data_IF_735501959686
#
_entry.id   IF_735501959686
#
_cell.length_a   1.000
_cell.length_b   1.000
_cell.length_c   1.000
_cell.angle_alpha   90.00
_cell.angle_beta   90.00
_cell.angle_gamma   90.00
#
_symmetry.space_group_name_H-M   'P 1'
#
loop_
_entity.id
_entity.type
_entity.pdbx_description
1 polymer ?
#
# COMPACT_ATOMS: atom_id res chain seq x y z
N UNK A 1 -37.01 112.30 -7.26
CA UNK A 1 -37.03 112.54 -8.76
C UNK A 1 -38.37 111.41 -9.27
N UNK A 2 -39.07 111.80 -9.91
CA UNK A 2 -39.51 111.94 -10.84
C UNK A 2 -39.72 110.64 -11.70
N UNK A 3 -40.49 109.74 -12.54
CA UNK A 3 -42.49 110.26 -12.92
C UNK A 3 -42.64 108.37 -12.79
N UNK A 4 -43.78 108.88 -12.35
CA UNK A 4 -45.75 108.76 -12.98
C UNK A 4 -45.52 108.54 -14.67
N UNK A 5 -46.06 107.65 -15.15
CA UNK A 5 -47.92 107.30 -14.99
C UNK A 5 -48.20 106.49 -16.49
N UNK A 6 -49.47 105.79 -15.49
CA UNK A 6 -50.20 105.06 -16.96
C UNK A 6 -51.77 104.30 -15.93
N UNK A 7 -52.26 104.66 -16.27
CA UNK A 7 -53.89 104.55 -16.05
C UNK A 7 -54.09 104.12 -17.49
N UNK A 8 -55.14 102.75 -17.86
CA UNK A 8 -56.75 103.36 -17.88
C UNK A 8 -57.27 101.74 -17.53
N UNK A 9 -57.74 101.81 -16.15
CA UNK A 9 -59.49 101.29 -16.32
C UNK A 9 -60.01 100.35 -17.03
N UNK A 10 -61.19 99.65 -16.73
CA UNK A 10 -61.81 98.63 -16.71
C UNK A 10 -61.80 97.09 -17.25
N UNK A 11 -62.78 95.97 -16.55
CA UNK A 11 -64.40 96.10 -16.01
C UNK A 11 -64.40 94.63 -15.47
N UNK A 12 -65.05 94.96 -13.85
CA UNK A 12 -65.47 94.23 -12.91
C UNK A 12 -66.02 92.74 -12.94
N UNK A 13 -65.79 92.36 -12.32
CA UNK A 13 -66.83 91.15 -11.59
C UNK A 13 -65.87 90.88 -9.78
N UNK A 14 -67.32 90.90 -9.21
CA UNK A 14 -66.70 90.61 -8.09
C UNK A 14 -67.63 88.96 -7.83
N UNK A 15 -66.92 87.95 -6.91
CA UNK A 15 -67.55 87.16 -6.17
C UNK A 15 -66.90 86.53 -5.14
N UNK A 16 -67.00 86.60 -3.86
CA UNK A 16 -66.14 86.27 -2.61
C UNK A 16 -66.70 84.13 -2.12
N UNK A 17 -66.24 84.05 -2.14
CA UNK A 17 -66.00 82.55 -1.66
C UNK A 17 -66.12 82.35 -0.40
N UNK A 18 -66.76 82.09 0.17
CA UNK A 18 -66.72 81.57 1.83
C UNK A 18 -67.14 80.07 1.89
N UNK A 19 -65.91 79.92 2.99
CA UNK A 19 -65.13 78.58 2.83
C UNK A 19 -66.02 77.86 4.20
N UNK A 20 -66.29 76.70 3.47
CA UNK A 20 -66.78 75.21 4.38
C UNK A 20 -65.80 74.01 3.63
N UNK A 21 -66.09 73.65 4.85
CA UNK A 21 -65.32 72.09 5.03
C UNK A 21 -66.34 71.06 4.35
N UNK A 22 -66.00 70.26 3.24
CA UNK A 22 -66.51 69.04 3.31
C UNK A 22 -65.15 68.24 3.20
N UNK A 23 -65.99 66.96 4.13
CA UNK A 23 -65.36 65.17 4.43
C UNK A 23 -65.58 65.01 3.32
N UNK A 24 -64.22 63.76 2.97
CA UNK A 24 -63.69 63.08 2.07
C UNK A 24 -64.05 61.56 2.92
N UNK A 25 -64.61 60.80 3.11
CA UNK A 25 -64.84 59.81 3.33
C UNK A 25 -63.48 59.12 2.56
N UNK A 26 -63.00 58.60 3.80
CA UNK A 26 -62.04 57.74 3.26
C UNK A 26 -61.98 56.63 2.77
N UNK A 27 -61.78 56.19 1.38
CA UNK A 27 -61.55 55.40 0.14
C UNK A 27 -60.91 54.21 1.49
N UNK A 28 -61.61 53.30 1.61
CA UNK A 28 -60.76 51.92 2.03
C UNK A 28 -59.38 51.58 1.08
N UNK A 29 -58.21 52.18 1.87
CA UNK A 29 -57.16 52.00 1.07
C UNK A 29 -57.54 50.13 1.28
N UNK A 30 -57.33 49.90 -0.33
CA UNK A 30 -58.24 48.59 -0.90
C UNK A 30 -57.13 47.53 -0.35
N UNK A 31 -56.79 47.05 0.48
CA UNK A 31 -56.01 45.91 1.40
C UNK A 31 -56.37 44.41 0.55
N UNK A 32 -55.96 44.83 -0.97
CA UNK A 32 -55.95 43.48 -1.53
C UNK A 32 -55.02 42.34 -1.03
N UNK A 33 -55.47 41.37 -0.78
CA UNK A 33 -54.45 40.48 0.35
C UNK A 33 -53.32 40.23 -1.21
N UNK A 34 -52.12 40.62 -0.79
CA UNK A 34 -51.10 40.59 -1.56
C UNK A 34 -50.82 39.29 -2.66
N UNK A 35 -51.36 39.56 -3.95
CA UNK A 35 -51.50 38.23 -5.03
C UNK A 35 -50.51 37.70 -5.26
N UNK A 36 -50.80 36.79 -5.49
CA UNK A 36 -49.17 35.37 -6.07
C UNK A 36 -48.21 35.67 -5.58
N UNK A 37 -47.70 34.55 -5.07
CA UNK A 37 -46.35 34.36 -4.28
C UNK A 37 -45.21 34.09 -5.00
N UNK A 38 -43.90 33.91 -4.83
CA UNK A 38 -43.30 33.15 -5.70
C UNK A 38 -41.99 32.94 -4.45
N UNK A 39 -41.17 31.35 -5.14
CA UNK A 39 -40.20 30.92 -4.45
C UNK A 39 -38.58 31.52 -5.28
N UNK A 40 -37.88 32.18 -3.96
CA UNK A 40 -36.73 31.97 -4.27
C UNK A 40 -35.44 31.52 -3.89
N UNK A 41 -34.53 31.07 -4.30
CA UNK A 41 -33.60 30.26 -3.64
C UNK A 41 -32.11 31.55 -2.59
N UNK A 42 -32.06 30.99 -1.61
CA UNK A 42 -31.52 31.86 -0.72
C UNK A 42 -30.26 31.34 -0.42
N UNK A 43 -29.76 29.99 -0.21
CA UNK A 43 -28.41 29.17 -0.52
C UNK A 43 -28.91 27.67 -0.41
N UNK A 44 -27.24 27.19 -0.59
CA UNK A 44 -27.48 25.73 -0.85
C UNK A 44 -27.65 24.91 -2.16
N UNK A 45 -27.70 26.10 -3.46
CA UNK A 45 -27.48 25.83 -4.81
C UNK A 45 -26.05 25.50 -5.41
N UNK A 46 -25.73 24.41 -5.80
CA UNK A 46 -24.51 24.98 -7.00
C UNK A 46 -23.36 24.05 -5.71
N UNK A 47 -23.71 23.36 -4.68
CA UNK A 47 -22.92 23.13 -3.52
C UNK A 47 -22.40 21.41 -4.73
N UNK A 48 -20.96 21.66 -4.34
CA UNK A 48 -20.44 19.97 -4.93
C UNK A 48 -19.92 19.50 -3.32
N UNK A 49 -19.90 18.16 -3.72
CA UNK A 49 -19.67 17.11 -2.36
C UNK A 49 -19.32 15.56 -2.89
N UNK A 50 -18.83 14.96 -2.39
CA UNK A 50 -18.69 13.31 -2.63
C UNK A 50 -20.19 12.45 -2.97
N UNK A 51 -20.52 11.48 -3.60
CA UNK A 51 -21.31 10.73 -3.73
C UNK A 51 -21.91 10.16 -2.31
N UNK A 52 -23.21 10.08 -1.71
CA UNK A 52 -23.71 9.96 -0.86
C UNK A 52 -23.62 10.54 0.70
N UNK A 53 -22.48 11.90 0.34
CA UNK A 53 -22.55 12.75 1.35
C UNK A 53 -23.41 13.47 1.84
N UNK A 54 -23.85 14.13 2.76
CA UNK A 54 -24.31 15.02 3.50
C UNK A 54 -24.05 16.75 2.95
N UNK A 55 -24.94 17.74 2.12
CA UNK A 55 -24.69 19.00 1.65
C UNK A 55 -24.12 19.45 2.69
N UNK A 56 -23.01 20.30 3.10
CA UNK A 56 -22.06 21.23 3.97
C UNK A 56 -23.56 22.48 4.13
N UNK A 57 -24.09 22.95 3.38
CA UNK A 57 -24.96 24.02 3.54
C UNK A 57 -26.65 23.28 3.04
N UNK A 58 -27.26 24.08 4.24
CA UNK A 58 -28.88 23.08 3.78
C UNK A 58 -29.77 23.99 2.67
N UNK A 59 -29.93 23.26 1.46
CA UNK A 59 -31.42 23.82 0.65
C UNK A 59 -32.55 24.82 1.06
N UNK A 60 -31.76 25.99 1.22
CA UNK A 60 -32.65 26.85 1.62
C UNK A 60 -33.58 28.36 0.94
N UNK A 61 -34.67 28.03 0.94
CA UNK A 61 -35.75 28.73 -0.14
C UNK A 61 -36.78 29.93 0.86
N UNK A 62 -36.87 31.07 0.28
CA UNK A 62 -37.63 31.79 0.66
C UNK A 62 -39.30 32.28 -0.16
N UNK A 63 -40.37 32.09 0.76
CA UNK A 63 -41.58 32.29 -0.37
C UNK A 63 -41.99 34.11 0.37
N UNK A 64 -42.46 34.44 -1.00
CA UNK A 64 -42.54 36.18 -0.99
C UNK A 64 -43.48 36.45 -1.63
N UNK A 65 -44.31 37.24 -1.04
CA UNK A 65 -45.75 38.07 -2.04
C UNK A 65 -45.10 39.03 -3.28
N UNK A 66 -45.45 39.34 -4.26
CA UNK A 66 -45.44 39.71 -5.45
C UNK A 66 -45.14 41.35 -5.02
N UNK A 67 -44.85 41.72 -3.82
CA UNK A 67 -43.96 42.76 -3.33
C UNK A 67 -42.93 42.79 -2.43
N UNK A 68 -42.47 41.98 -2.52
CA UNK A 68 -41.52 41.27 -1.63
C UNK A 68 -40.99 40.58 -0.61
N UNK A 69 -42.86 41.07 0.25
CA UNK A 69 -43.47 40.71 1.71
C UNK A 69 -42.74 39.34 1.86
N UNK A 70 -42.36 38.57 3.25
CA UNK A 70 -42.33 37.87 3.55
C UNK A 70 -43.77 36.58 4.04
N UNK A 71 -43.95 35.41 3.80
CA UNK A 71 -45.34 34.52 3.47
C UNK A 71 -44.79 33.51 4.30
N UNK A 72 -45.20 33.79 5.68
CA UNK A 72 -45.50 32.02 6.99
C UNK A 72 -46.58 31.39 6.76
N UNK A 73 -45.90 30.33 6.64
CA UNK A 73 -47.09 29.25 7.38
C UNK A 73 -47.53 28.46 5.94
N UNK A 74 -46.90 28.92 4.73
CA UNK A 74 -46.55 28.14 3.61
C UNK A 74 -45.98 26.54 3.65
N UNK A 75 -46.59 25.74 3.00
CA UNK A 75 -46.26 24.19 2.74
C UNK A 75 -44.96 24.33 1.54
N UNK A 76 -43.86 23.44 1.77
CA UNK A 76 -43.15 23.63 0.89
C UNK A 76 -42.30 22.35 0.48
N UNK A 77 -42.43 21.95 -0.33
CA UNK A 77 -42.34 20.53 -0.42
C UNK A 77 -40.98 20.22 -1.43
N UNK A 78 -40.26 19.59 -0.68
CA UNK A 78 -38.96 19.14 -1.37
C UNK A 78 -38.81 17.62 -2.42
N UNK A 79 -38.55 17.52 -3.96
CA UNK A 79 -38.82 16.22 -3.96
C UNK A 79 -37.35 15.98 -4.80
N UNK A 80 -36.50 14.52 -4.91
CA UNK A 80 -35.83 14.54 -6.06
C UNK A 80 -36.48 14.16 -7.34
N UNK A 81 -35.78 14.57 -8.42
CA UNK A 81 -35.91 14.44 -9.46
C UNK A 81 -35.53 12.82 -9.84
N UNK A 82 -34.42 12.16 -9.25
CA UNK A 82 -34.27 10.92 -9.23
C UNK A 82 -34.32 10.05 -8.24
N UNK A 83 -35.54 9.71 -7.07
CA UNK A 83 -35.22 9.08 -6.00
C UNK A 83 -34.75 7.47 -6.32
N UNK A 84 -34.19 6.77 -7.02
CA UNK A 84 -33.47 5.63 -7.21
C UNK A 84 -32.37 5.55 -7.26
N UNK A 85 -31.60 6.95 -7.54
CA UNK A 85 -29.87 7.28 -7.42
C UNK A 85 -29.38 7.38 -5.73
N UNK A 86 -30.63 7.59 -4.99
CA UNK A 86 -29.66 7.23 -3.31
C UNK A 86 -29.85 8.76 -2.59
N UNK A 87 -29.98 9.17 -3.06
CA UNK A 87 -30.53 10.69 -2.30
C UNK A 87 -31.09 10.72 -1.47
N UNK A 88 -31.13 11.17 -0.38
CA UNK A 88 -32.28 11.43 1.00
C UNK A 88 -32.67 12.79 1.59
N UNK A 89 -33.72 12.90 2.14
CA UNK A 89 -33.92 14.53 2.91
C UNK A 89 -33.92 14.02 4.46
N UNK A 90 -33.28 14.17 5.47
CA UNK A 90 -33.05 13.97 6.71
C UNK A 90 -34.47 14.67 7.39
N UNK A 91 -34.93 15.77 7.00
CA UNK A 91 -35.88 15.38 7.48
C UNK A 91 -37.05 15.89 6.58
N UNK A 92 -38.37 15.83 7.31
CA UNK A 92 -39.62 15.63 6.40
C UNK A 92 -39.53 16.53 5.00
N UNK A 93 -39.72 15.28 3.51
CA UNK A 93 -39.73 16.36 2.79
C UNK A 93 -40.83 17.30 2.42
N UNK A 94 -41.59 17.87 3.03
CA UNK A 94 -42.69 18.68 3.18
C UNK A 94 -42.14 19.76 4.55
N UNK A 95 -41.92 20.80 4.52
CA UNK A 95 -41.71 22.17 5.32
C UNK A 95 -42.50 23.23 5.36
N UNK A 96 -42.36 24.12 6.20
CA UNK A 96 -43.69 24.86 6.28
C UNK A 96 -42.57 26.13 6.65
N UNK A 97 -42.74 27.60 5.98
CA UNK A 97 -42.44 28.93 6.14
C UNK A 97 -42.46 29.54 7.42
N UNK A 98 -41.16 29.98 7.95
CA UNK A 98 -41.14 30.79 9.19
C UNK A 98 -41.74 32.02 9.11
N UNK A 99 -41.62 33.25 10.04
CA UNK A 99 -42.11 34.57 10.01
C UNK A 99 -41.54 35.18 9.00
N UNK A 100 -40.71 34.89 8.45
CA UNK A 100 -39.39 35.08 7.12
C UNK A 100 -39.78 35.21 6.25
N UNK A 101 -40.49 33.88 5.88
CA UNK A 101 -40.68 33.19 4.98
C UNK A 101 -39.67 31.94 4.06
N UNK A 102 -38.56 31.67 5.61
CA UNK A 102 -37.87 30.78 5.16
C UNK A 102 -38.22 29.64 5.47
N UNK A 103 -37.98 28.22 4.18
CA UNK A 103 -38.01 26.88 4.36
C UNK A 103 -36.46 26.27 3.96
N UNK A 104 -36.14 25.09 4.58
CA UNK A 104 -34.93 24.52 4.70
C UNK A 104 -35.03 23.05 4.63
N UNK A 105 -34.09 22.19 3.95
CA UNK A 105 -34.10 21.07 4.15
C UNK A 105 -32.31 20.49 4.06
N UNK A 106 -32.37 19.45 5.08
CA UNK A 106 -30.58 19.11 4.81
C UNK A 106 -30.83 17.45 3.83
N UNK A 107 -29.98 17.60 2.96
CA UNK A 107 -30.06 16.63 1.88
C UNK A 107 -28.79 15.35 1.19
N UNK A 108 -28.48 14.64 1.33
CA UNK A 108 -27.50 13.47 1.30
C UNK A 108 -27.78 13.26 -0.07
N UNK A 109 -26.59 13.60 -0.96
CA UNK A 109 -26.72 13.50 -2.33
C UNK A 109 -26.63 12.10 -2.96
N UNK A 110 -26.92 11.71 -3.91
CA UNK A 110 -27.00 10.63 -4.60
C UNK A 110 -25.92 9.76 -4.55
N UNK A 111 -25.85 8.42 -5.06
CA UNK A 111 -24.63 7.86 -4.69
C UNK A 111 -24.00 7.72 -6.30
N UNK A 112 -24.73 8.34 -7.38
CA UNK A 112 -24.05 7.98 -8.66
C UNK A 112 -23.71 9.92 -8.77
N UNK A 113 -21.89 9.71 -9.40
CA UNK A 113 -21.64 10.60 -9.74
C UNK A 113 -22.15 11.39 -10.83
N UNK A 114 -22.31 12.58 -10.79
CA UNK A 114 -23.05 13.88 -12.24
C UNK A 114 -23.64 14.83 -11.06
N UNK A 115 -25.34 15.31 -12.05
CA UNK A 115 -25.45 16.45 -11.61
C UNK A 115 -27.04 15.88 -10.95
N UNK A 116 -27.31 16.16 -9.40
CA UNK A 116 -28.36 15.74 -8.31
C UNK A 116 -29.03 16.76 -8.64
N UNK A 117 -30.37 16.52 -8.49
CA UNK A 117 -31.33 17.65 -8.77
C UNK A 117 -32.31 17.51 -7.63
N UNK A 118 -32.28 18.49 -7.13
CA UNK A 118 -33.93 18.70 -6.24
C UNK A 118 -34.97 19.73 -6.71
N UNK A 119 -35.69 19.37 -6.39
CA UNK A 119 -37.31 20.05 -7.02
C UNK A 119 -37.68 20.98 -5.81
N UNK A 120 -38.45 21.87 -6.08
CA UNK A 120 -39.16 22.77 -4.45
C UNK A 120 -40.36 23.21 -4.87
N UNK A 121 -41.31 22.92 -4.22
CA UNK A 121 -43.26 23.46 -4.36
C UNK A 121 -43.61 24.02 -3.44
N UNK A 122 -44.16 25.22 -3.70
CA UNK A 122 -44.97 25.78 -2.19
C UNK A 122 -46.47 25.20 -3.03
N UNK A 123 -47.29 25.25 -1.81
CA UNK A 123 -48.67 24.62 -1.67
C UNK A 123 -49.16 26.18 -1.84
N UNK A 124 -50.54 25.61 -2.85
CA UNK A 124 -51.13 27.40 -3.37
C UNK A 124 -50.13 28.04 -4.51
N UNK A 125 -49.13 28.01 -4.86
CA UNK A 125 -48.07 28.16 -5.83
C UNK A 125 -48.17 27.68 -6.88
N UNK A 126 -48.88 27.45 -7.84
CA UNK A 126 -49.03 26.64 -9.38
C UNK A 126 -48.18 28.10 -9.93
N UNK A 127 -47.18 27.45 -10.77
CA UNK A 127 -46.33 27.95 -11.32
C UNK A 127 -45.08 28.61 -11.00
N UNK A 128 -44.92 28.51 -9.34
CA UNK A 128 -43.69 28.55 -9.12
C UNK A 128 -42.86 27.59 -8.39
N UNK A 129 -41.72 26.93 -8.76
CA UNK A 129 -40.94 26.23 -8.89
C UNK A 129 -39.18 26.07 -8.85
N UNK A 130 -39.06 26.07 -7.53
CA UNK A 130 -37.53 26.11 -7.81
C UNK A 130 -36.25 24.96 -8.04
N UNK A 131 -35.18 24.80 -8.66
CA UNK A 131 -34.56 23.89 -8.75
C UNK A 131 -33.58 24.13 -8.03
N UNK A 132 -32.72 22.89 -7.29
CA UNK A 132 -31.55 22.89 -6.89
C UNK A 132 -30.73 21.67 -7.47
N UNK A 133 -29.28 22.46 -8.32
CA UNK A 133 -28.43 21.43 -8.97
C UNK A 133 -27.10 21.66 -7.51
N UNK A 134 -26.77 20.43 -7.71
CA UNK A 134 -25.36 19.73 -6.72
C UNK A 134 -24.85 19.29 -8.10
N UNK A 135 -23.42 19.00 -7.86
CA UNK A 135 -22.37 18.14 -8.34
C UNK A 135 -22.03 17.05 -7.34
N UNK A 136 -22.43 16.02 -7.77
CA UNK A 136 -21.96 15.00 -6.90
C UNK A 136 -20.68 14.13 -7.56
N UNK A 137 -19.81 14.56 -6.93
CA UNK A 137 -18.15 13.67 -7.33
C UNK A 137 -18.14 12.34 -6.58
N UNK A 138 -17.40 11.81 -7.22
CA UNK A 138 -16.82 10.13 -6.48
C UNK A 138 -16.12 10.66 -5.26
N UNK A 139 -16.59 9.20 -4.72
CA UNK A 139 -15.92 9.28 -3.30
C UNK A 139 -14.96 8.58 -2.97
N UNK A 140 -13.78 8.54 -1.87
CA UNK A 140 -12.90 8.18 -2.35
C UNK A 140 -12.75 6.82 -2.70
N UNK A 141 -11.15 6.62 -3.42
CA UNK A 141 -10.83 5.29 -3.93
C UNK A 141 -11.25 4.10 -3.06
N UNK A 142 -11.64 3.03 -3.61
CA UNK A 142 -11.99 2.17 -2.57
C UNK A 142 -11.92 0.51 -3.20
N UNK A 143 -12.23 0.12 -4.95
CA UNK A 143 -12.14 -0.52 -5.79
C UNK A 143 -11.18 -0.42 -6.43
N UNK A 144 -10.48 -1.31 -7.01
CA UNK A 144 -9.45 -1.79 -7.93
C UNK A 144 -9.82 -3.40 -9.08
N UNK A 145 -10.02 -2.58 -9.97
CA UNK A 145 -10.33 -4.07 -10.99
C UNK A 145 -9.51 -4.00 -12.10
N UNK A 146 -8.94 -5.30 -12.67
CA UNK A 146 -8.76 -5.06 -13.95
C UNK A 146 -9.98 -5.26 -14.75
N UNK A 147 -8.88 -4.33 -16.31
CA UNK A 147 -10.56 -4.14 -17.27
C UNK A 147 -9.60 -5.42 -18.66
N UNK A 148 -8.19 -5.03 -18.78
CA UNK A 148 -7.60 -5.50 -19.72
C UNK A 148 -7.26 -7.44 -19.70
N UNK A 149 -7.96 -8.21 -20.97
CA UNK A 149 -7.50 -9.78 -20.39
C UNK A 149 -6.45 -10.02 -20.70
N UNK A 150 -5.89 -11.29 -19.78
CA UNK A 150 -4.65 -11.72 -20.02
C UNK A 150 -4.78 -12.57 -20.91
N UNK A 151 -3.98 -12.47 -22.31
CA UNK A 151 -3.69 -13.73 -23.29
C UNK A 151 -2.53 -14.02 -23.06
N UNK A 152 -1.95 -15.39 -22.94
CA UNK A 152 -0.95 -16.05 -23.06
C UNK A 152 0.29 -15.29 -24.15
N UNK A 153 1.04 -14.40 -23.66
CA UNK A 153 2.03 -13.93 -24.82
C UNK A 153 3.00 -14.50 -24.75
N UNK A 154 3.71 -15.22 -25.96
CA UNK A 154 5.40 -15.69 -25.84
C UNK A 154 5.94 -14.66 -25.98
N UNK A 155 6.72 -14.45 -25.20
CA UNK A 155 7.94 -12.85 -25.09
C UNK A 155 9.03 -13.61 -25.85
N UNK A 156 9.40 -12.22 -26.20
CA UNK A 156 10.65 -11.69 -26.85
C UNK A 156 11.03 -10.69 -26.30
N UNK A 157 12.33 -11.07 -25.95
CA UNK A 157 13.24 -9.62 -24.96
C UNK A 157 13.12 -8.78 -26.46
N UNK A 158 12.79 -7.38 -25.59
CA UNK A 158 12.86 -5.90 -26.16
C UNK A 158 11.58 -5.77 -27.29
N UNK A 159 10.55 -7.07 -27.03
CA UNK A 159 9.21 -6.25 -27.39
C UNK A 159 8.24 -6.12 -26.70
N UNK A 160 7.27 -5.08 -26.87
CA UNK A 160 6.51 -4.36 -26.30
C UNK A 160 5.00 -4.94 -25.89
N UNK A 161 4.54 -5.42 -25.22
CA UNK A 161 3.02 -5.77 -24.99
C UNK A 161 2.30 -5.42 -26.05
N UNK A 162 1.42 -6.60 -27.00
CA UNK A 162 0.54 -5.88 -28.01
C UNK A 162 -0.56 -4.99 -27.32
N UNK A 163 -0.97 -5.01 -26.30
CA UNK A 163 -2.16 -3.93 -25.82
C UNK A 163 -1.45 -3.67 -24.31
N UNK A 164 -1.85 -2.49 -23.64
CA UNK A 164 -1.47 -1.87 -22.68
C UNK A 164 -2.35 -3.03 -21.76
N UNK A 165 -1.90 -3.05 -20.49
CA UNK A 165 -2.51 -3.06 -18.62
C UNK A 165 -3.22 -2.10 -18.90
N UNK A 166 -4.83 -2.49 -18.46
CA UNK A 166 -5.92 -1.44 -18.15
C UNK A 166 -5.88 -1.86 -16.64
N UNK A 167 -5.99 -0.82 -15.36
CA UNK A 167 -6.72 -0.94 -14.30
C UNK A 167 -7.92 -0.19 -14.34
N UNK A 168 -8.97 -0.89 -13.45
CA UNK A 168 -10.18 0.44 -13.10
C UNK A 168 -10.51 0.76 -11.55
N UNK A 169 -10.30 2.11 -10.95
CA UNK A 169 -10.24 2.63 -9.86
C UNK A 169 -11.74 2.83 -9.76
N UNK A 170 -12.47 2.68 -9.11
CA UNK A 170 -13.90 2.92 -8.35
C UNK A 170 -13.78 3.27 -6.79
N UNK A 171 -14.89 3.97 -6.46
CA UNK A 171 -15.31 4.21 -5.35
C UNK A 171 -16.08 3.21 -4.83
N UNK A 172 -16.68 3.23 -3.10
CA UNK A 172 -17.28 2.10 -2.93
C UNK A 172 -18.48 1.92 -3.56
N UNK A 173 -19.16 3.00 -4.61
CA UNK A 173 -20.39 2.36 -5.41
C UNK A 173 -20.34 2.36 -6.43
N UNK A 174 -18.73 1.91 -6.75
CA UNK A 174 -18.73 1.97 -7.91
C UNK A 174 -18.20 2.78 -9.04
N UNK A 175 -18.85 3.76 -8.65
CA UNK A 175 -18.21 5.54 -9.54
C UNK A 175 -16.96 5.48 -9.73
N UNK A 176 -16.25 5.64 -11.00
CA UNK A 176 -15.14 6.09 -11.07
C UNK A 176 -14.19 6.90 -10.67
N UNK A 177 -12.78 6.60 -10.40
CA UNK A 177 -12.42 8.36 -9.81
C UNK A 177 -11.15 8.16 -10.70
N UNK A 178 -11.31 9.58 -10.92
CA UNK A 178 -10.07 10.38 -11.93
C UNK A 178 -9.11 10.80 -11.15
N UNK A 179 -8.37 10.71 -11.99
CA UNK A 179 -6.63 11.21 -11.30
C UNK A 179 -5.85 10.66 -10.13
N UNK A 180 -6.86 9.38 -9.67
CA UNK A 180 -5.97 8.53 -8.54
C UNK A 180 -4.73 8.10 -8.94
N UNK A 181 -3.81 7.80 -8.40
CA UNK A 181 -2.46 7.57 -8.83
C UNK A 181 -2.62 6.08 -8.75
N UNK A 182 -2.04 5.32 -9.59
CA UNK A 182 -1.72 3.91 -9.89
C UNK A 182 -0.37 3.75 -10.22
N UNK A 183 -0.31 2.73 -9.24
CA UNK A 183 2.06 2.09 -9.28
C UNK A 183 1.66 0.73 -10.40
N UNK A 184 2.01 0.68 -11.47
CA UNK A 184 2.84 -0.40 -11.92
C UNK A 184 3.90 -1.01 -11.33
N UNK A 185 4.06 -2.22 -10.79
CA UNK A 185 4.83 -2.75 -10.59
C UNK A 185 5.49 -3.86 -11.46
N UNK A 186 6.59 -3.83 -11.96
CA UNK A 186 6.98 -5.10 -12.52
C UNK A 186 7.60 -6.03 -11.59
N UNK A 187 7.18 -6.98 -11.33
CA UNK A 187 8.03 -8.42 -10.96
C UNK A 187 9.48 -8.52 -11.83
N UNK A 188 9.96 -9.22 -11.24
CA UNK A 188 11.43 -9.86 -12.28
C UNK A 188 11.17 -9.69 -13.65
N UNK A 189 12.05 -9.22 -14.82
CA UNK A 189 12.69 -9.18 -16.34
C UNK A 189 11.43 -8.65 -17.22
N UNK A 190 10.61 -7.88 -16.68
CA UNK A 190 10.08 -6.88 -17.18
C UNK A 190 10.31 -5.32 -16.97
N UNK A 191 10.33 -4.74 -17.95
CA UNK A 191 10.39 -2.81 -17.76
C UNK A 191 9.05 -2.42 -18.00
N UNK A 192 8.62 -1.89 -17.02
CA UNK A 192 7.34 -1.05 -17.09
C UNK A 192 7.89 0.18 -17.79
N UNK A 193 6.79 0.78 -18.94
CA UNK A 193 7.38 2.36 -19.25
C UNK A 193 5.97 2.30 -19.03
N UNK A 194 5.36 3.82 -18.64
CA UNK A 194 4.16 4.42 -18.71
C UNK A 194 4.69 5.82 -19.05
N UNK A 195 3.21 6.40 -19.57
CA UNK A 195 3.29 7.84 -20.79
C UNK A 195 4.00 8.75 -20.45
N UNK A 196 4.63 8.77 -19.03
CA UNK A 196 5.27 9.70 -18.39
C UNK A 196 6.78 9.21 -18.18
N UNK A 197 7.87 9.18 -19.25
CA UNK A 197 9.24 9.64 -19.37
C UNK A 197 9.89 8.62 -17.88
N UNK A 198 9.91 8.07 -17.30
CA UNK A 198 10.22 7.07 -16.07
C UNK A 198 9.98 5.83 -16.58
N UNK A 199 11.32 5.34 -17.09
CA UNK A 199 11.18 3.89 -17.23
C UNK A 199 11.80 3.54 -15.64
N UNK A 200 10.93 2.70 -15.25
CA UNK A 200 11.21 1.84 -14.11
C UNK A 200 11.98 0.75 -14.32
N UNK A 201 13.60 1.30 -13.86
CA UNK A 201 14.17 0.19 -13.84
C UNK A 201 13.88 -1.09 -12.63
N UNK A 202 15.02 -2.06 -12.58
CA UNK A 202 14.79 -3.06 -11.90
C UNK A 202 15.02 -3.29 -9.68
N UNK A 203 15.03 -1.96 -9.55
CA UNK A 203 14.80 -1.89 -8.46
C UNK A 203 14.03 -0.76 -7.79
N UNK A 204 13.07 -0.69 -7.60
CA UNK A 204 12.21 0.30 -6.14
C UNK A 204 12.12 1.75 -7.43
N UNK A 205 11.98 1.51 -8.54
CA UNK A 205 11.60 2.77 -9.29
C UNK A 205 10.16 2.85 -9.60
N UNK A 206 9.23 3.35 -9.11
CA UNK A 206 7.84 3.14 -9.33
C UNK A 206 7.39 4.08 -10.61
N UNK A 207 6.93 3.39 -11.51
CA UNK A 207 6.23 3.72 -12.37
C UNK A 207 4.98 4.49 -12.02
N UNK A 208 4.33 5.40 -12.21
CA UNK A 208 2.97 5.43 -11.74
C UNK A 208 2.62 6.69 -12.89
N UNK A 209 0.72 5.95 -13.19
CA UNK A 209 -0.23 6.63 -14.10
C UNK A 209 -1.25 7.30 -13.30
N UNK A 210 -2.02 8.08 -13.83
CA UNK A 210 -3.42 8.76 -13.35
C UNK A 210 -4.70 8.39 -13.58
N UNK A 211 -5.47 7.85 -13.57
CA UNK A 211 -6.75 7.43 -13.51
C UNK A 211 -7.37 8.30 -14.46
N UNK A 212 -8.11 8.22 -15.68
CA UNK A 212 -8.55 9.15 -16.68
C UNK A 212 -10.32 9.54 -16.10
N UNK A 213 -11.04 10.01 -16.80
CA UNK A 213 -12.57 10.51 -16.49
C UNK A 213 -13.29 9.22 -16.34
N UNK A 214 -12.77 8.18 -16.90
CA UNK A 214 -13.50 6.71 -16.61
C UNK A 214 -12.89 6.07 -15.43
N UNK A 215 -12.00 6.28 -14.95
CA UNK A 215 -11.63 5.52 -13.51
C UNK A 215 -10.32 4.79 -13.89
N UNK A 216 -9.72 4.61 -15.37
CA UNK A 216 -8.81 3.54 -16.09
C UNK A 216 -7.24 4.13 -15.86
N UNK A 217 -6.69 3.49 -15.44
CA UNK A 217 -5.01 3.62 -15.41
C UNK A 217 -4.80 2.17 -16.25
N UNK A 218 -3.42 3.15 -17.05
CA UNK A 218 -3.02 2.36 -18.29
C UNK A 218 -1.43 1.92 -18.10
N UNK A 219 -0.78 1.00 -18.59
CA UNK A 219 0.86 0.69 -18.39
C UNK A 219 1.42 -0.40 -19.63
N UNK A 220 2.07 0.59 -20.22
CA UNK A 220 2.62 -0.28 -21.38
C UNK A 220 4.14 -1.19 -20.48
N UNK A 221 4.06 -2.01 -21.21
CA UNK A 221 5.47 -3.24 -20.79
C UNK A 221 6.54 -3.42 -22.04
N UNK A 222 7.57 -3.66 -21.60
CA UNK A 222 8.52 -4.00 -22.48
C UNK A 222 9.43 -5.47 -21.58
N UNK A 223 8.99 -6.34 -22.23
CA UNK A 223 9.87 -7.55 -21.92
C UNK A 223 11.31 -7.58 -22.09
N UNK A 224 12.13 -7.60 -20.86
CA UNK A 224 13.74 -7.53 -20.56
C UNK A 224 14.38 -8.99 -21.16
N UNK A 225 13.78 -10.26 -21.27
CA UNK A 225 13.56 -11.63 -21.66
C UNK A 225 13.14 -12.00 -22.35
N UNK A 226 13.53 -13.62 -22.48
CA UNK A 226 12.66 -14.25 -23.52
C UNK A 226 12.15 -15.03 -23.33
N UNK A 227 11.15 -15.80 -23.35
CA UNK A 227 10.19 -16.71 -22.40
C UNK A 227 9.21 -17.59 -23.08
N UNK A 228 9.37 -17.68 -24.20
CA UNK A 228 8.17 -18.66 -24.74
C UNK A 228 7.93 -19.82 -24.02
N UNK A 229 6.49 -19.36 -23.85
CA UNK A 229 5.41 -20.71 -23.51
C UNK A 229 4.93 -20.58 -21.70
N UNK A 230 5.09 -19.78 -21.37
CA UNK A 230 4.92 -19.69 -19.73
C UNK A 230 3.47 -18.42 -19.62
N UNK A 231 2.76 -18.90 -18.77
CA UNK A 231 1.49 -18.08 -18.76
C UNK A 231 2.07 -16.96 -17.71
N UNK A 232 1.92 -15.76 -18.18
CA UNK A 232 1.60 -14.24 -17.34
C UNK A 232 0.45 -14.93 -16.43
N UNK A 233 0.90 -14.74 -15.04
CA UNK A 233 0.14 -14.22 -13.62
C UNK A 233 0.00 -12.67 -13.55
N UNK A 234 -1.16 -12.21 -12.88
CA UNK A 234 -1.22 -10.80 -12.58
C UNK A 234 -1.58 -10.78 -11.21
N UNK A 235 -1.29 -10.43 -10.00
CA UNK A 235 -1.83 -10.40 -8.90
C UNK A 235 -1.87 -8.76 -8.25
N UNK A 236 -3.62 -8.54 -7.98
CA UNK A 236 -4.40 -7.51 -7.92
C UNK A 236 -3.66 -7.18 -6.08
N UNK A 237 -2.62 -6.43 -5.79
CA UNK A 237 -2.71 -5.60 -4.33
C UNK A 237 -3.90 -5.11 -4.13
N UNK A 238 -4.46 -4.80 -2.78
CA UNK A 238 -4.93 -4.00 -2.62
C UNK A 238 -4.09 -2.52 -1.85
N UNK A 239 -4.27 -1.32 -1.74
CA UNK A 239 -4.32 0.35 -1.13
C UNK A 239 -3.42 -0.02 -0.86
N UNK A 240 -2.32 0.73 -0.85
CA UNK A 240 -0.97 1.33 0.29
C UNK A 240 -1.26 1.92 1.72
N UNK A 241 -0.80 2.10 2.47
CA UNK A 241 -1.03 2.98 3.22
C UNK A 241 -0.81 4.03 3.81
N UNK A 242 -0.68 5.02 1.81
CA UNK A 242 -0.37 6.11 1.47
C UNK A 242 -1.88 6.53 0.72
N UNK A 243 -3.21 5.34 0.32
CA UNK A 243 -4.09 5.33 -0.15
C UNK A 243 -3.83 5.45 -1.95
N UNK A 244 -2.59 4.74 -1.93
CA UNK A 244 -2.50 4.73 -4.04
C UNK A 244 -2.53 2.99 -4.07
N UNK A 245 -3.00 3.23 -5.36
CA UNK A 245 -3.49 2.03 -5.37
C UNK A 245 -2.14 0.84 -6.46
N UNK A 246 -1.88 -0.50 -6.23
CA UNK A 246 -0.78 -1.16 -6.63
C UNK A 246 -1.02 -2.02 -7.20
N UNK A 247 -0.65 -2.29 -8.49
CA UNK A 247 -0.80 -2.94 -9.76
C UNK A 247 0.83 -4.06 -9.66
N UNK A 248 0.24 -5.62 -9.40
CA UNK A 248 1.34 -6.09 -9.68
C UNK A 248 1.61 -6.97 -10.84
N UNK A 249 2.17 -6.86 -11.93
CA UNK A 249 2.44 -8.22 -12.82
C UNK A 249 3.50 -9.70 -12.51
N UNK A 250 3.42 -10.28 -11.85
CA UNK A 250 3.43 -11.66 -11.88
C UNK A 250 4.45 -12.64 -12.92
N UNK A 251 5.92 -12.84 -12.88
CA UNK A 251 5.83 -13.96 -14.13
C UNK A 251 5.26 -15.58 -13.57
N UNK A 252 5.29 -15.76 -14.84
CA UNK A 252 4.89 -18.03 -14.65
C UNK A 252 6.12 -18.56 -13.69
N UNK A 253 5.89 -18.86 -12.18
CA UNK A 253 6.79 -19.75 -11.45
C UNK A 253 7.76 -20.75 -12.79
N UNK A 254 8.63 -21.21 -12.79
CA UNK A 254 9.96 -21.87 -13.40
C UNK A 254 9.28 -22.92 -12.21
N UNK A 255 8.66 -24.09 -12.15
CA UNK A 255 8.69 -24.84 -10.63
C UNK A 255 9.90 -26.03 -10.86
N UNK A 256 10.41 -25.26 -9.76
CA UNK A 256 12.06 -25.96 -9.36
C UNK A 256 13.28 -24.49 -9.23
N UNK A 257 12.90 -23.66 -9.87
CA UNK A 257 13.45 -22.57 -9.85
C UNK A 257 13.35 -21.59 -8.20
N UNK A 258 14.49 -20.77 -7.66
CA UNK A 258 13.97 -20.37 -6.24
C UNK A 258 14.50 -19.11 -6.75
N UNK A 259 14.01 -17.87 -6.79
CA UNK A 259 13.88 -16.93 -6.72
C UNK A 259 14.28 -15.62 -5.23
N UNK A 260 15.05 -14.57 -5.30
CA UNK A 260 15.61 -14.12 -4.08
C UNK A 260 14.25 -13.66 -3.46
N UNK A 261 13.73 -12.43 -3.81
CA UNK A 261 12.77 -11.85 -3.00
C UNK A 261 10.88 -12.68 -2.73
N UNK A 262 10.94 -13.72 -3.51
CA UNK A 262 9.69 -14.45 -3.83
C UNK A 262 10.04 -15.79 -2.99
N UNK A 263 11.06 -16.33 -2.91
CA UNK A 263 11.67 -17.84 -2.06
C UNK A 263 12.49 -17.67 -1.10
N UNK A 264 13.27 -16.60 -1.14
CA UNK A 264 14.82 -16.87 -0.03
C UNK A 264 14.34 -15.50 0.92
N UNK A 265 14.14 -14.53 0.52
CA UNK A 265 13.47 -13.63 1.34
C UNK A 265 12.83 -13.85 2.46
N UNK A 266 11.56 -14.17 2.20
CA UNK A 266 10.54 -14.92 3.31
C UNK A 266 11.15 -15.97 4.48
N UNK A 267 12.05 -16.63 3.34
CA UNK A 267 12.71 -17.62 4.84
C UNK A 267 13.99 -16.67 5.48
N UNK A 268 14.77 -15.81 5.08
CA UNK A 268 15.81 -15.29 5.86
C UNK A 268 14.83 -14.19 6.39
N UNK A 269 13.71 -13.66 6.18
CA UNK A 269 13.15 -12.53 7.01
C UNK A 269 12.07 -13.18 8.29
N UNK A 270 12.34 -14.41 8.20
CA UNK A 270 11.06 -14.87 9.24
C UNK A 270 12.49 -15.23 10.52
N UNK A 271 13.32 -15.75 9.92
CA UNK A 271 14.61 -16.04 10.69
C UNK A 271 15.70 -15.62 11.01
N UNK A 272 16.18 -14.57 10.01
CA UNK A 272 17.82 -13.86 10.21
C UNK A 272 17.49 -12.13 9.86
N UNK A 273 16.35 -11.60 9.82
CA UNK A 273 16.15 -10.48 9.99
C UNK A 273 16.44 -9.39 11.03
N UNK A 274 15.68 -10.30 11.86
CA UNK A 274 16.18 -9.35 13.40
C UNK A 274 17.16 -9.58 13.54
N UNK A 275 18.76 -9.75 13.75
CA UNK A 275 19.50 -9.30 13.16
C UNK A 275 20.74 -9.14 12.12
N UNK A 276 19.92 -9.46 11.14
CA UNK A 276 21.09 -9.36 9.95
C UNK A 276 19.99 -8.16 8.56
N UNK A 277 19.14 -6.96 8.98
CA UNK A 277 18.59 -6.61 8.20
C UNK A 277 18.20 -5.08 8.77
N UNK A 278 18.10 -4.27 7.75
CA UNK A 278 18.59 -2.77 7.77
C UNK A 278 19.39 -1.76 8.56
N UNK A 279 19.23 -1.67 9.46
CA UNK A 279 20.17 -0.93 10.55
C UNK A 279 20.83 -1.94 11.65
N UNK A 280 20.21 -3.49 11.69
CA UNK A 280 21.12 -4.47 12.77
C UNK A 280 21.74 -5.11 11.38
N UNK A 281 23.12 -5.55 11.29
CA UNK A 281 23.82 -5.64 10.29
C UNK A 281 25.14 -6.41 11.65
N UNK A 282 24.34 -7.76 12.22
CA UNK A 282 25.26 -8.86 13.39
C UNK A 282 26.27 -9.59 12.15
N UNK A 283 27.72 -8.80 12.35
CA UNK A 283 28.63 -9.78 12.27
C UNK A 283 29.24 -9.05 10.67
N UNK A 284 28.51 -7.67 10.55
CA UNK A 284 28.43 -6.77 9.01
C UNK A 284 27.81 -7.49 7.66
N UNK A 285 26.79 -8.52 8.35
CA UNK A 285 26.12 -9.01 7.28
C UNK A 285 24.80 -8.25 7.02
N UNK A 286 24.07 -8.11 6.00
CA UNK A 286 23.07 -7.40 5.55
C UNK A 286 22.29 -8.38 4.50
N UNK A 287 20.86 -8.79 5.08
CA UNK A 287 20.33 -9.98 4.41
C UNK A 287 18.93 -9.71 3.67
N UNK A 288 18.41 -8.45 3.93
CA UNK A 288 17.27 -7.62 3.29
C UNK A 288 17.11 -7.50 1.75
N UNK A 289 18.41 -7.28 1.16
CA UNK A 289 18.14 -7.10 -0.19
C UNK A 289 19.51 -7.60 -1.13
N UNK A 290 18.95 -8.34 -2.04
CA UNK A 290 19.52 -8.79 -3.17
C UNK A 290 21.30 -8.29 -3.11
N UNK A 291 20.90 -7.34 -3.64
CA UNK A 291 22.67 -6.42 -3.76
C UNK A 291 23.30 -6.83 -2.90
N UNK A 292 23.15 -6.38 -1.51
CA UNK A 292 23.74 -6.18 -0.38
C UNK A 292 24.14 -8.11 0.16
N UNK A 293 23.28 -9.13 -0.16
CA UNK A 293 24.13 -10.42 0.05
C UNK A 293 24.69 -10.89 -1.00
N UNK A 294 24.35 -10.72 -2.32
CA UNK A 294 25.89 -10.46 -2.97
C UNK A 294 27.14 -9.89 -2.99
N UNK A 295 26.45 -8.95 -3.17
CA UNK A 295 27.70 -7.32 -3.24
C UNK A 295 28.65 -7.19 -1.88
N UNK A 296 28.08 -7.73 -0.70
CA UNK A 296 28.75 -7.26 0.55
C UNK A 296 30.17 -8.49 0.71
N UNK A 297 29.92 -9.71 0.15
CA UNK A 297 30.66 -10.63 -0.15
C UNK A 297 30.08 -11.92 0.84
N UNK A 298 28.99 -11.86 1.05
CA UNK A 298 28.02 -13.12 2.10
C UNK A 298 27.91 -13.98 0.73
N UNK A 299 27.49 -13.57 -0.17
CA UNK A 299 27.36 -14.81 -1.55
C UNK A 299 28.34 -14.41 -2.45
N UNK A 300 28.79 -15.30 -3.33
CA UNK A 300 28.68 -15.02 -4.95
C UNK A 300 27.91 -15.82 -6.05
N UNK A 301 26.99 -15.18 -6.82
CA UNK A 301 26.12 -16.02 -7.03
C UNK A 301 26.62 -17.29 -8.18
N UNK A 302 26.20 -18.58 -8.26
CA UNK A 302 26.25 -19.78 -8.43
C UNK A 302 27.65 -19.98 -8.11
N UNK A 303 28.52 -19.98 -7.15
CA UNK A 303 29.31 -19.87 -6.47
C UNK A 303 29.03 -21.12 -4.77
N UNK A 304 29.75 -22.07 -5.30
CA UNK A 304 29.52 -23.07 -4.32
C UNK A 304 30.05 -23.09 -2.83
N UNK A 305 30.99 -22.06 -3.07
CA UNK A 305 32.13 -21.75 -1.68
C UNK A 305 31.76 -19.89 -0.93
N UNK A 306 30.36 -19.79 -1.43
CA UNK A 306 29.69 -18.55 -0.99
C UNK A 306 29.76 -18.70 0.78
N UNK A 307 30.43 -17.73 1.41
CA UNK A 307 30.82 -17.53 3.00
C UNK A 307 28.83 -17.95 3.32
N UNK A 308 27.77 -17.61 3.01
CA UNK A 308 26.59 -18.11 3.48
C UNK A 308 25.85 -19.45 3.42
N UNK A 309 26.81 -20.32 2.44
CA UNK A 309 26.73 -21.84 2.86
C UNK A 309 27.53 -22.24 3.55
N UNK A 310 28.11 -21.77 4.30
CA UNK A 310 28.89 -22.43 5.50
C UNK A 310 27.95 -22.52 6.99
N UNK A 311 26.81 -21.76 6.60
CA UNK A 311 26.20 -21.39 8.00
C UNK A 311 24.65 -22.15 7.34
N UNK A 312 24.88 -22.31 6.14
CA UNK A 312 23.59 -23.20 5.31
C UNK A 312 24.07 -24.52 5.62
N UNK A 313 24.88 -25.67 5.30
CA UNK A 313 24.98 -26.75 5.03
C UNK A 313 25.31 -27.25 6.66
N UNK A 314 25.35 -28.73 6.28
CA UNK A 314 25.24 -29.21 7.91
C UNK A 314 26.47 -29.83 8.00
N UNK A 315 27.16 -28.80 9.42
CA UNK A 315 29.23 -28.75 9.14
C UNK A 315 30.27 -29.57 8.14
N UNK A 316 30.35 -28.96 7.44
CA UNK A 316 31.61 -29.02 6.40
C UNK A 316 32.62 -30.71 6.77
N UNK A 317 32.63 -30.97 7.97
CA UNK A 317 33.49 -32.47 8.84
C UNK A 317 32.62 -33.74 8.36
N UNK A 318 31.39 -33.56 8.12
CA UNK A 318 30.85 -34.64 7.73
C UNK A 318 31.20 -35.17 6.13
N UNK A 319 32.05 -34.61 5.59
CA UNK A 319 32.22 -35.13 4.04
C UNK A 319 34.46 -35.63 4.30
N UNK A 320 34.37 -35.09 5.78
CA UNK A 320 35.88 -35.15 5.61
C UNK A 320 36.17 -37.28 6.35
N UNK A 321 35.13 -36.62 7.27
CA UNK A 321 35.35 -38.12 8.40
C UNK A 321 33.75 -38.74 8.10
N UNK A 322 33.69 -39.90 8.58
CA UNK A 322 33.02 -41.06 8.52
C UNK A 322 32.04 -41.25 9.42
N UNK A 323 30.85 -41.76 9.88
CA UNK A 323 30.15 -41.64 11.14
C UNK A 323 30.44 -42.50 12.42
N UNK A 324 31.80 -43.39 11.88
CA UNK A 324 32.20 -44.45 12.45
C UNK A 324 33.32 -43.42 13.70
N UNK A 325 33.88 -42.59 12.77
CA UNK A 325 35.10 -41.86 13.09
C UNK A 325 34.81 -40.62 14.04
N UNK A 326 33.60 -40.35 13.60
CA UNK A 326 32.79 -38.92 14.09
C UNK A 326 32.36 -39.90 15.85
N UNK A 327 31.80 -41.05 15.92
CA UNK A 327 31.47 -41.79 16.92
C UNK A 327 32.89 -42.23 17.68
N UNK A 328 33.92 -42.15 17.53
CA UNK A 328 34.51 -42.90 18.03
C UNK A 328 35.45 -41.41 18.65
N UNK A 329 35.25 -40.24 18.28
CA UNK A 329 35.98 -38.95 18.70
C UNK A 329 35.05 -38.29 19.78
N UNK A 330 33.42 -38.68 19.52
CA UNK A 330 33.09 -38.20 20.59
C UNK A 330 32.93 -38.78 21.76
N UNK A 331 33.13 -40.32 21.56
CA UNK A 331 32.99 -41.63 22.79
C UNK A 331 34.95 -41.02 23.34
N UNK A 332 35.86 -40.95 22.47
CA UNK A 332 37.08 -40.49 23.01
C UNK A 332 36.82 -39.46 24.25
N UNK A 333 36.00 -38.18 23.41
CA UNK A 333 36.25 -37.24 24.65
C UNK A 333 35.37 -37.35 26.25
N UNK A 334 34.15 -37.88 25.65
CA UNK A 334 33.02 -38.26 26.47
C UNK A 334 33.18 -39.72 27.32
N UNK A 335 33.81 -40.45 27.10
CA UNK A 335 33.90 -41.66 28.04
C UNK A 335 34.99 -42.49 27.89
N UNK A 336 36.02 -42.68 27.21
CA UNK A 336 37.29 -42.79 27.37
C UNK A 336 38.81 -42.32 27.61
N UNK A 337 38.04 -41.25 27.93
CA UNK A 337 38.96 -40.07 29.23
C UNK A 337 40.77 -39.61 28.43
N UNK A 338 40.50 -38.73 27.84
CA UNK A 338 41.47 -37.44 27.15
C UNK A 338 42.23 -37.25 29.03
N UNK A 339 42.20 -38.25 29.82
CA UNK A 339 43.41 -38.19 30.89
C UNK A 339 44.61 -38.96 30.56
N UNK A 340 45.97 -38.13 31.39
CA UNK A 340 47.52 -39.06 30.62
C UNK A 340 47.12 -40.82 31.32
N UNK A 341 47.51 -41.23 31.10
CA UNK A 341 47.59 -43.14 31.40
C UNK A 341 46.67 -44.14 30.80
N UNK A 342 46.00 -43.81 30.35
CA UNK A 342 44.38 -44.46 29.77
C UNK A 342 44.96 -45.58 28.67
N UNK A 343 44.91 -46.97 29.21
CA UNK A 343 45.48 -48.09 28.21
C UNK A 343 43.87 -48.55 27.24
N UNK A 344 43.24 -47.63 27.20
CA UNK A 344 41.78 -47.83 26.51
C UNK A 344 41.80 -48.58 25.34
N UNK A 345 40.95 -49.05 24.81
CA UNK A 345 41.09 -49.55 23.37
C UNK A 345 40.81 -47.71 22.74
N UNK A 346 40.39 -46.38 22.85
CA UNK A 346 40.60 -45.67 21.92
C UNK A 346 41.84 -44.10 22.71
N UNK A 347 42.41 -44.97 22.72
CA UNK A 347 43.76 -43.36 23.43
C UNK A 347 43.75 -42.70 21.82
N UNK A 348 44.83 -41.45 22.64
CA UNK A 348 45.10 -40.81 21.33
C UNK A 348 46.13 -41.52 20.26
N UNK A 349 47.19 -41.88 21.01
CA UNK A 349 48.28 -42.16 19.78
C UNK A 349 47.86 -43.39 19.48
N UNK A 350 47.03 -44.18 19.88
CA UNK A 350 46.71 -45.84 19.18
C UNK A 350 45.48 -45.14 18.10
N UNK A 351 44.70 -44.71 18.22
CA UNK A 351 43.01 -44.36 17.31
C UNK A 351 42.93 -42.96 17.00
N UNK A 352 42.83 -41.98 17.95
CA UNK A 352 42.64 -40.61 17.48
C UNK A 352 43.44 -40.09 16.65
N UNK A 353 44.80 -39.88 17.04
CA UNK A 353 45.74 -39.47 15.88
C UNK A 353 45.85 -39.36 14.44
N UNK A 354 45.29 -40.78 14.71
CA UNK A 354 45.17 -40.94 12.83
C UNK A 354 44.33 -40.34 12.17
N UNK A 355 43.07 -40.38 13.06
CA UNK A 355 42.03 -39.54 12.38
C UNK A 355 42.06 -37.85 12.18
N UNK A 356 42.59 -36.95 13.23
CA UNK A 356 43.09 -36.20 12.97
C UNK A 356 43.84 -35.86 12.00
N UNK A 357 44.99 -36.44 11.80
CA UNK A 357 46.04 -36.42 11.31
C UNK A 357 45.62 -36.73 9.50
N UNK A 358 44.88 -37.52 9.19
CA UNK A 358 44.30 -37.67 7.99
C UNK A 358 42.92 -36.40 7.76
N UNK A 359 42.70 -35.54 8.66
CA UNK A 359 40.81 -34.93 8.20
C UNK A 359 41.06 -33.64 9.01
N UNK A 360 42.09 -33.13 10.19
CA UNK A 360 41.94 -32.32 11.16
C UNK A 360 43.04 -30.92 10.55
N UNK A 361 44.38 -31.63 10.63
CA UNK A 361 45.61 -31.07 10.87
C UNK A 361 45.70 -30.11 9.25
N UNK A 362 45.38 -30.02 8.42
CA UNK A 362 45.68 -29.88 7.02
C UNK A 362 45.22 -27.83 7.26
N UNK A 363 44.18 -27.87 7.96
CA UNK A 363 43.59 -26.65 8.23
C UNK A 363 44.33 -26.36 9.54
N UNK A 364 44.08 -26.91 10.52
CA UNK A 364 44.01 -26.79 12.25
C UNK A 364 46.17 -26.86 12.56
N UNK A 365 46.79 -26.20 11.65
CA UNK A 365 48.22 -26.61 11.86
C UNK A 365 48.78 -25.11 11.81
N UNK A 366 50.21 -25.28 12.23
CA UNK A 366 51.15 -24.15 11.73
C UNK A 366 50.82 -23.04 12.70
N UNK A 367 51.57 -21.87 12.00
CA UNK A 367 51.99 -20.48 13.37
C UNK A 367 50.25 -19.65 13.37
N UNK A 368 49.34 -20.16 12.33
CA UNK A 368 47.69 -19.60 12.50
C UNK A 368 47.06 -20.57 11.88
N UNK A 369 46.37 -21.68 13.10
CA UNK A 369 45.57 -22.80 12.59
C UNK A 369 44.10 -22.24 12.64
N UNK A 370 43.48 -22.77 11.70
CA UNK A 370 41.87 -22.24 11.99
C UNK A 370 41.50 -22.00 12.95
N UNK A 371 40.67 -20.94 13.13
CA UNK A 371 39.84 -20.77 14.21
C UNK A 371 41.36 -20.92 15.40
N UNK A 372 42.15 -20.31 15.75
CA UNK A 372 43.25 -20.44 16.40
C UNK A 372 43.15 -21.96 17.03
N UNK A 373 43.09 -22.60 16.37
CA UNK A 373 42.97 -24.16 17.14
C UNK A 373 43.75 -25.14 16.26
N UNK A 374 44.88 -25.64 17.31
CA UNK A 374 45.72 -26.38 16.61
C UNK A 374 45.51 -28.26 17.39
N UNK A 375 45.38 -28.81 16.43
CA UNK A 375 45.13 -29.94 16.23
C UNK A 375 46.34 -31.43 16.45
N UNK A 376 47.84 -30.39 16.30
CA UNK A 376 48.97 -31.12 16.00
C UNK A 376 49.33 -32.24 17.34
N UNK A 377 49.14 -31.84 18.31
CA UNK A 377 49.06 -32.45 19.54
C UNK A 377 48.19 -32.34 20.37
N UNK A 378 48.22 -33.55 21.66
CA UNK A 378 46.76 -33.66 22.72
C UNK A 378 46.66 -32.60 23.35
N UNK A 379 47.76 -31.36 23.83
CA UNK A 379 47.68 -31.12 24.26
C UNK A 379 47.26 -29.44 23.79
N UNK A 380 47.16 -29.17 22.78
CA UNK A 380 46.36 -28.60 21.58
C UNK A 380 45.01 -28.59 21.24
N UNK A 381 44.85 -30.20 21.25
CA UNK A 381 43.47 -30.52 21.04
C UNK A 381 42.57 -30.24 22.31
N UNK A 382 43.35 -30.26 23.43
CA UNK A 382 42.76 -29.92 25.00
C UNK A 382 42.66 -28.52 25.19
N UNK A 383 42.86 -27.40 24.33
CA UNK A 383 42.89 -26.20 24.57
C UNK A 383 44.00 -25.45 25.33
N UNK A 384 45.13 -26.48 25.13
CA UNK A 384 46.85 -25.45 25.55
C UNK A 384 47.56 -25.20 24.50
N UNK A 385 46.38 -25.15 23.14
CA UNK A 385 47.11 -24.23 21.99
C UNK A 385 46.69 -23.01 21.78
N UNK A 386 47.29 -22.27 20.83
CA UNK A 386 46.70 -20.67 20.34
C UNK A 386 45.86 -20.18 21.09
N UNK A 387 44.83 -20.95 21.38
CA UNK A 387 42.89 -20.01 21.80
C UNK A 387 42.89 -19.68 22.84
N UNK A 388 43.96 -20.44 24.29
CA UNK A 388 43.52 -20.32 25.69
C UNK A 388 42.32 -21.23 26.10
N UNK A 389 41.30 -22.11 25.29
CA UNK A 389 40.40 -22.27 25.34
C UNK A 389 40.11 -23.92 25.67
N UNK A 390 39.46 -24.49 26.72
CA UNK A 390 40.15 -26.08 26.66
C UNK A 390 38.50 -26.52 25.47
N UNK A 391 38.97 -27.07 24.17
CA UNK A 391 38.29 -27.39 23.01
C UNK A 391 37.69 -28.79 23.58
N UNK A 392 38.96 -29.37 23.97
CA UNK A 392 38.68 -30.97 24.30
C UNK A 392 38.69 -31.04 25.44
N UNK A 393 37.43 -31.71 26.63
CA UNK A 393 36.63 -31.61 27.70
C UNK A 393 36.75 -32.86 28.03
N UNK A 394 37.79 -33.81 28.92
CA UNK A 394 37.18 -35.28 29.67
C UNK A 394 36.07 -34.85 30.12
N UNK A 395 35.27 -35.61 29.24
CA UNK A 395 33.74 -35.85 30.15
C UNK A 395 32.80 -34.91 29.89
N UNK A 396 33.52 -33.90 29.11
CA UNK A 396 32.13 -32.81 28.88
C UNK A 396 31.54 -33.09 27.61
N UNK A 397 30.61 -33.30 27.70
CA UNK A 397 29.36 -33.55 26.22
C UNK A 397 29.19 -32.24 25.41
N UNK A 398 29.55 -31.12 26.16
CA UNK A 398 29.32 -29.81 25.69
C UNK A 398 30.20 -28.90 25.74
N UNK A 399 31.99 -29.77 25.86
CA UNK A 399 32.93 -28.97 24.96
C UNK A 399 33.26 -28.50 23.57
N UNK A 400 33.62 -28.21 23.22
CA UNK A 400 33.99 -27.19 21.90
C UNK A 400 33.59 -28.33 20.76
N UNK A 401 35.16 -29.00 21.11
CA UNK A 401 35.03 -30.36 20.36
C UNK A 401 33.77 -31.09 20.48
N UNK A 402 33.16 -31.50 21.33
CA UNK A 402 32.19 -32.54 21.46
C UNK A 402 30.80 -31.94 20.53
N UNK A 403 30.58 -30.18 20.70
CA UNK A 403 29.87 -29.45 19.83
C UNK A 403 29.93 -29.74 18.40
N UNK A 404 31.20 -29.56 17.82
CA UNK A 404 31.62 -29.75 16.67
C UNK A 404 31.30 -30.89 15.81
N UNK A 405 31.76 -31.64 16.63
CA UNK A 405 31.60 -33.09 16.38
C UNK A 405 29.97 -33.58 16.11
N UNK A 406 29.23 -33.09 16.79
CA UNK A 406 28.11 -34.00 17.17
C UNK A 406 27.32 -33.83 15.56
N UNK A 407 26.46 -35.30 15.26
CA UNK A 407 25.60 -35.03 13.69
C UNK A 407 24.53 -34.28 14.36
N UNK A 408 24.07 -33.71 12.86
CA UNK A 408 23.39 -32.18 13.03
C UNK A 408 23.37 -31.51 14.30
N UNK A 409 24.54 -31.28 14.93
CA UNK A 409 24.10 -29.71 15.80
C UNK A 409 24.07 -28.69 15.80
N UNK A 410 22.28 -28.02 15.83
CA UNK A 410 22.41 -26.74 15.12
C UNK A 410 22.75 -25.96 16.02
N UNK A 411 23.69 -26.32 16.67
CA UNK A 411 24.83 -25.18 17.41
C UNK A 411 25.35 -24.55 17.39
N UNK A 412 26.22 -24.73 15.57
CA UNK A 412 26.71 -24.35 15.00
C UNK A 412 26.61 -23.56 13.55
N UNK A 413 25.51 -24.72 13.25
CA UNK A 413 25.04 -24.50 11.47
C UNK A 413 23.55 -22.90 12.05
N UNK A 414 23.48 -22.00 11.56
CA UNK A 414 22.53 -20.80 11.05
C UNK A 414 21.06 -21.79 11.40
N UNK A 415 21.01 -23.07 10.76
CA UNK A 415 19.87 -23.94 10.54
C UNK A 415 18.94 -24.05 11.81
N UNK A 416 19.63 -23.72 12.64
CA UNK A 416 18.69 -23.75 14.03
C UNK A 416 17.69 -23.11 14.02
N UNK A 417 18.31 -21.58 13.42
CA UNK A 417 17.17 -20.78 13.70
C UNK A 417 16.20 -20.58 12.43
N UNK A 418 15.93 -21.83 11.68
CA UNK A 418 15.13 -21.82 10.37
C UNK A 418 14.36 -22.96 11.31
N UNK A 419 14.41 -23.25 12.14
CA UNK A 419 13.31 -24.43 13.28
C UNK A 419 12.79 -25.60 12.75
N UNK A 420 11.56 -26.10 12.73
CA UNK A 420 11.02 -27.39 12.75
C UNK A 420 11.53 -27.97 11.27
N UNK A 421 11.75 -27.13 10.05
CA UNK A 421 11.41 -27.06 8.76
C UNK A 421 12.91 -26.89 8.04
N UNK A 422 13.70 -26.92 9.05
CA UNK A 422 14.95 -26.32 8.79
C UNK A 422 15.64 -26.80 7.54
N UNK A 423 15.68 -27.94 7.46
CA UNK A 423 16.48 -28.84 5.94
C UNK A 423 15.85 -28.16 4.93
N UNK A 424 14.56 -28.54 4.52
CA UNK A 424 13.98 -28.13 3.30
C UNK A 424 13.87 -26.55 3.19
N UNK A 425 13.92 -25.96 4.42
CA UNK A 425 14.07 -24.15 3.74
C UNK A 425 15.52 -24.18 3.70
N UNK A 426 16.51 -24.70 4.23
CA UNK A 426 17.94 -24.78 3.82
C UNK A 426 18.77 -24.94 2.80
N UNK A 427 17.76 -26.13 2.27
CA UNK A 427 17.91 -26.55 0.72
C UNK A 427 17.49 -25.82 -0.13
N UNK A 428 16.24 -25.12 -0.32
CA UNK A 428 15.78 -23.97 -1.11
C UNK A 428 17.18 -22.92 -1.43
N UNK A 429 17.53 -22.05 -0.07
CA UNK A 429 18.39 -21.41 -0.17
C UNK A 429 19.84 -21.39 -0.58
N UNK A 430 20.29 -22.62 -0.37
CA UNK A 430 21.37 -23.37 -0.77
C UNK A 430 21.62 -23.72 -2.85
N UNK A 431 19.88 -23.91 -3.06
CA UNK A 431 19.59 -24.15 -4.31
C UNK A 431 19.88 -22.97 -4.72
N UNK A 432 19.10 -21.85 -4.51
CA UNK A 432 19.01 -20.36 -5.32
C UNK A 432 20.75 -20.56 -5.12
N UNK A 433 21.32 -20.08 -3.88
CA UNK A 433 22.60 -19.64 -4.08
C UNK A 433 23.47 -20.53 -4.82
N UNK A 434 23.68 -21.32 -5.22
CA UNK A 434 24.46 -22.50 -6.07
C UNK A 434 23.77 -22.72 -7.45
N UNK A 435 22.58 -22.47 -7.70
CA UNK A 435 21.87 -22.62 -9.21
C UNK A 435 21.58 -21.23 -9.42
N UNK A 436 20.27 -20.54 -8.86
CA UNK A 436 19.42 -19.63 -9.32
C UNK A 436 19.33 -18.38 -9.84
N UNK A 437 20.29 -18.04 -7.99
CA UNK A 437 21.47 -16.76 -7.77
C UNK A 437 22.24 -16.04 -9.12
N UNK A 438 22.31 -17.13 -10.24
CA UNK A 438 23.18 -15.98 -11.52
C UNK A 438 21.76 -15.88 -11.96
N UNK A 439 20.46 -16.21 -12.18
CA UNK A 439 19.53 -15.29 -12.88
C UNK A 439 18.85 -14.13 -12.12
N UNK A 440 18.86 -14.39 -10.94
CA UNK A 440 18.77 -12.84 -10.39
C UNK A 440 19.57 -11.22 -10.42
N UNK A 441 20.94 -11.68 -11.51
CA UNK A 441 21.59 -10.80 -11.88
C UNK A 441 21.69 -9.61 -13.15
#
# INVERSE_FOLDING_TARGET
MMTRRGIPVLLIAALAIVSLSCGKKGVPYDDQPSTTTHIEIVSGNNQTAAAGSILSDSLLIRVLTTTGDPVEGISVTFSQITPEAGGHFTWSTTQVTNSQGYARNRYYLDTLIGIDTVRVVASGLNDSIAYFAMTVLPDAAKNLAKVSPLTTIGTVAGETMPEPYVVKITDKYGNPVSGHRVYFVAKERCLVTTDSSQAAGFEDDTAYTRTDASGEASGEWIFTANYPGYPFSSDLSAFDSLGDSVFFIGYGTDPGVFEYYYDIRPILADHCFSCHAGTVRSGGYALDYYYEVSGDGNMTPGDTTSPLLEYLTPNHWATHINIVEEDKIIRWVVTDNAAPGHSGLNNYTDNMKAIFDAHCISCHSGATPSGSYDMTTLDGIRGEGTDATPNAIPGDTACFLARVMKPNNPLESMRVFLGADSTALADSVIHWITIDSLRDH
#
